data_IF_423795025584
#
_entry.id   IF_423795025584
#
_cell.length_a   1.000
_cell.length_b   1.000
_cell.length_c   1.000
_cell.angle_alpha   90.00
_cell.angle_beta   90.00
_cell.angle_gamma   90.00
#
_symmetry.space_group_name_H-M   'P 1'
#
loop_
_entity.id
_entity.type
_entity.pdbx_description
1 polymer ?
#
# COMPACT_ATOMS: atom_id res chain seq x y z
N UNK A 1 17.67 41.17 -2.03
CA UNK A 1 16.87 40.33 -2.57
C UNK A 1 17.63 38.72 -2.29
N UNK A 2 17.07 37.97 -1.49
CA UNK A 2 17.89 36.94 -0.65
C UNK A 2 18.22 35.66 -1.62
N UNK A 3 19.49 35.47 -2.15
CA UNK A 3 20.02 34.78 -2.75
C UNK A 3 20.09 33.14 -1.88
N UNK A 4 20.20 33.35 -0.68
CA UNK A 4 20.22 32.62 0.58
C UNK A 4 19.18 31.30 0.90
N UNK A 5 17.66 30.83 0.33
CA UNK A 5 16.84 30.50 0.40
C UNK A 5 16.49 29.14 -0.90
N UNK A 6 17.47 29.21 -1.63
CA UNK A 6 17.23 28.10 -2.12
C UNK A 6 18.51 26.57 -2.43
N UNK A 7 19.57 27.00 -1.72
CA UNK A 7 19.97 25.69 -1.42
C UNK A 7 19.69 24.60 -0.28
N UNK A 8 19.22 25.23 0.60
CA UNK A 8 18.62 24.09 1.68
C UNK A 8 17.43 23.63 1.45
N UNK A 9 16.97 23.63 0.34
CA UNK A 9 16.23 22.42 0.00
C UNK A 9 16.78 21.34 -1.09
N UNK A 10 17.87 21.32 -1.11
CA UNK A 10 18.49 20.01 -1.92
C UNK A 10 19.64 18.90 -1.36
N UNK A 11 19.37 19.41 -0.05
CA UNK A 11 20.32 18.06 0.94
C UNK A 11 19.33 16.76 1.86
N UNK A 12 18.16 17.43 1.26
CA UNK A 12 17.09 15.84 1.42
C UNK A 12 16.84 14.70 1.12
N UNK A 13 18.14 14.04 1.63
CA UNK A 13 17.70 12.77 0.96
C UNK A 13 18.06 11.73 0.12
N UNK A 14 19.38 11.66 -0.18
CA UNK A 14 20.26 10.38 -1.01
C UNK A 14 19.24 9.16 -0.12
N UNK A 15 18.21 9.18 0.81
CA UNK A 15 17.57 7.82 0.90
C UNK A 15 17.00 7.05 -1.01
N UNK A 16 17.53 6.36 -1.10
CA UNK A 16 17.39 5.34 -2.11
C UNK A 16 16.00 4.64 -1.70
N UNK A 17 14.84 4.79 -2.68
CA UNK A 17 13.63 4.58 -2.53
C UNK A 17 13.61 2.91 -1.98
N UNK A 18 12.95 3.20 -0.54
CA UNK A 18 12.81 2.11 0.09
C UNK A 18 11.57 1.30 -1.19
N UNK A 19 11.96 0.47 -1.56
CA UNK A 19 11.09 -0.45 -2.48
C UNK A 19 9.59 -0.97 -1.96
N UNK A 20 8.31 0.31 -2.22
CA UNK A 20 7.57 0.51 -1.71
C UNK A 20 7.24 -1.03 -1.53
N UNK A 21 6.61 -1.77 -0.11
CA UNK A 21 6.26 -2.97 0.52
C UNK A 21 5.04 -3.75 -0.17
N UNK A 22 4.00 -2.43 -0.91
CA UNK A 22 2.95 -2.79 -1.68
C UNK A 22 3.52 -1.98 -3.18
N UNK A 23 4.15 -3.05 -3.75
CA UNK A 23 3.95 -2.80 -5.38
C UNK A 23 2.34 -2.93 -6.20
N UNK A 24 2.02 -2.45 -7.22
CA UNK A 24 0.85 -2.74 -7.89
C UNK A 24 0.53 -3.77 -8.15
N UNK A 25 1.37 -4.59 -8.53
CA UNK A 25 0.83 -5.86 -8.81
C UNK A 25 1.00 -6.75 -7.56
N UNK A 26 1.73 -6.50 -6.18
CA UNK A 26 1.23 -7.21 -4.95
C UNK A 26 -0.08 -6.67 -4.71
N UNK A 27 -0.31 -5.49 -4.86
CA UNK A 27 -1.69 -5.25 -4.89
C UNK A 27 -2.90 -5.33 -5.65
N UNK A 28 -2.76 -5.73 -7.19
CA UNK A 28 -3.36 -6.22 -7.62
C UNK A 28 -3.60 -8.12 -7.32
N UNK A 29 -2.79 -8.70 -7.17
CA UNK A 29 -2.56 -9.70 -6.56
C UNK A 29 -3.39 -10.29 -5.24
N UNK A 30 -2.77 -9.14 -3.83
CA UNK A 30 -3.83 -9.09 -3.10
C UNK A 30 -5.82 -9.10 -3.71
N UNK A 31 -5.60 -8.18 -4.09
CA UNK A 31 -7.50 -8.43 -4.81
C UNK A 31 -7.84 -9.62 -5.22
N UNK A 32 -7.44 -10.29 -6.16
CA UNK A 32 -7.46 -11.69 -6.86
C UNK A 32 -7.66 -12.63 -6.10
N UNK A 33 -6.81 -12.50 -5.43
CA UNK A 33 -6.78 -13.64 -4.17
C UNK A 33 -8.00 -13.64 -3.08
N UNK A 34 -8.26 -12.36 -3.18
CA UNK A 34 -9.38 -12.10 -2.29
C UNK A 34 -10.58 -12.65 -2.61
N UNK A 35 -10.87 -11.95 -3.80
CA UNK A 35 -12.07 -12.14 -4.42
C UNK A 35 -12.06 -13.45 -4.67
N UNK A 36 -11.44 -14.62 -4.93
CA UNK A 36 -11.26 -15.82 -5.16
C UNK A 36 -11.07 -16.42 -3.38
N UNK A 37 -11.76 -15.56 -2.44
CA UNK A 37 -12.09 -16.59 -1.54
C UNK A 37 -10.89 -17.44 -0.59
N UNK A 38 -9.59 -17.14 -1.11
CA UNK A 38 -8.43 -17.97 -0.42
C UNK A 38 -8.12 -16.92 1.20
N UNK A 39 -7.25 -17.78 1.91
CA UNK A 39 -7.46 -17.40 3.39
C UNK A 39 -6.26 -16.46 3.18
N UNK A 40 -6.27 -15.60 4.31
CA UNK A 40 -5.11 -14.59 4.77
C UNK A 40 -3.76 -15.66 4.39
N UNK A 41 -3.95 -16.42 5.18
CA UNK A 41 -2.77 -17.23 5.02
C UNK A 41 -1.88 -17.46 3.81
N UNK A 42 -3.15 -18.28 3.06
CA UNK A 42 -2.78 -18.42 1.40
C UNK A 42 -1.87 -17.21 0.97
N UNK A 43 -2.32 -15.97 1.23
CA UNK A 43 -2.14 -14.66 0.26
C UNK A 43 -1.15 -14.17 0.89
N UNK A 44 -0.97 -14.43 2.08
CA UNK A 44 0.58 -13.74 2.99
C UNK A 44 1.55 -14.81 2.10
N UNK A 45 1.56 -16.27 2.32
CA UNK A 45 2.50 -16.67 1.79
C UNK A 45 2.67 -16.30 -0.31
N UNK A 46 2.20 -16.12 -0.15
CA UNK A 46 2.21 -15.85 -2.04
C UNK A 46 2.63 -15.02 -2.27
N UNK A 47 2.32 -13.57 -1.20
CA UNK A 47 3.24 -12.42 -1.53
C UNK A 47 4.40 -12.54 -0.87
N UNK A 48 4.67 -13.26 0.00
CA UNK A 48 5.91 -13.16 0.98
C UNK A 48 5.95 -12.09 1.96
N UNK A 49 4.34 -12.07 2.28
CA UNK A 49 4.25 -10.64 3.37
C UNK A 49 3.57 -11.19 4.34
N UNK A 50 4.04 -10.92 5.62
CA UNK A 50 3.34 -11.16 6.61
C UNK A 50 1.78 -10.99 7.16
N UNK A 51 1.62 -11.44 7.82
CA UNK A 51 -0.11 -11.95 7.88
C UNK A 51 -0.76 -10.35 8.50
N UNK A 52 -0.25 -10.22 9.64
CA UNK A 52 -0.64 -8.62 9.91
C UNK A 52 -0.83 -7.46 8.94
N UNK A 53 0.40 -7.92 7.83
CA UNK A 53 0.30 -6.66 6.71
C UNK A 53 -1.02 -6.91 5.50
N UNK A 54 -1.11 -8.29 5.52
CA UNK A 54 -2.17 -8.87 4.81
C UNK A 54 -3.74 -8.33 5.39
N UNK A 55 -3.80 -8.31 6.47
CA UNK A 55 -5.13 -7.70 7.56
C UNK A 55 -5.13 -6.69 7.09
N UNK A 56 -4.21 -5.42 7.29
CA UNK A 56 -3.98 -4.19 7.38
C UNK A 56 -4.37 -3.90 6.09
N UNK A 57 -3.97 -4.20 4.91
CA UNK A 57 -4.47 -3.95 3.44
C UNK A 57 -5.36 -4.07 3.17
N UNK A 58 -6.22 -5.32 3.76
CA UNK A 58 -7.58 -5.62 3.29
C UNK A 58 -8.45 -5.44 4.20
N UNK A 59 -8.20 -4.47 5.38
CA UNK A 59 -9.12 -3.72 6.08
C UNK A 59 -9.10 -2.42 5.42
N UNK A 60 -7.99 -1.68 4.71
CA UNK A 60 -7.66 -0.48 4.23
C UNK A 60 -8.71 -0.82 2.94
N UNK A 61 -8.63 -1.97 2.21
CA UNK A 61 -9.68 -1.84 0.88
C UNK A 61 -11.09 -2.11 1.28
N UNK A 62 -11.65 -2.90 2.60
CA UNK A 62 -12.78 -2.45 2.39
C UNK A 62 -13.43 -1.54 3.05
N UNK A 63 -12.39 -0.76 3.87
CA UNK A 63 -13.13 0.98 4.30
C UNK A 63 -13.22 1.64 3.03
N UNK A 64 -12.71 1.76 1.92
CA UNK A 64 -12.77 2.30 0.52
C UNK A 64 -13.94 1.20 0.06
N UNK A 65 -14.44 0.33 -0.22
CA UNK A 65 -15.65 -0.21 -0.93
C UNK A 65 -16.85 0.46 0.66
N UNK A 66 -16.59 0.74 1.35
CA UNK A 66 -17.85 1.14 2.25
C UNK A 66 -18.03 2.82 2.38
N UNK A 67 -16.82 3.27 1.70
CA UNK A 67 -17.24 4.99 1.68
C UNK A 67 -17.87 4.97 -0.07
N UNK A 68 -19.21 4.11 -0.58
CA UNK A 68 -19.71 4.52 -1.76
C UNK A 68 -21.53 4.96 -0.71
N UNK A 69 -21.68 6.41 -0.68
CA UNK A 69 -22.49 7.21 -0.13
C UNK A 69 -24.17 6.70 -0.95
N UNK A 70 -24.00 6.31 -2.04
CA UNK A 70 -25.16 5.75 -3.44
C UNK A 70 -25.73 4.89 -2.39
N UNK A 71 -26.92 4.99 -1.68
CA UNK A 71 -28.14 4.12 -1.38
C UNK A 71 -29.34 4.82 -0.54
N UNK A 72 -29.46 5.94 -0.63
CA UNK A 72 -30.98 6.24 -0.83
C UNK A 72 -31.39 7.31 -1.71
#
# INVERSE_FOLDING_TARGET
MDKQLWEVINMADHRLPQAPLWTAERHNRLIEMFRARNTIEEIARELSLPIDEIEARLELLALDEYDSPYYD
#
